data_IF_652351288410
#
_entry.id   IF_652351288410
#
_cell.length_a   1.000
_cell.length_b   1.000
_cell.length_c   1.000
_cell.angle_alpha   90.00
_cell.angle_beta   90.00
_cell.angle_gamma   90.00
#
_symmetry.space_group_name_H-M   'P 1'
#
loop_
_entity.id
_entity.type
_entity.pdbx_description
1 polymer ?
#
# COMPACT_ATOMS: atom_id res chain seq x y z
N UNK A 1 -43.91 -10.84 -43.93
CA UNK A 1 -43.54 -9.89 -43.10
C UNK A 1 -41.77 -10.20 -42.79
N UNK A 2 -40.99 -9.49 -43.19
CA UNK A 2 -39.61 -10.24 -43.22
C UNK A 2 -39.39 -8.40 -41.58
N UNK A 3 -39.33 -9.34 -40.95
CA UNK A 3 -38.25 -7.95 -39.69
C UNK A 3 -36.79 -8.26 -39.89
N UNK A 4 -35.55 -7.16 -40.51
CA UNK A 4 -34.50 -6.84 -40.62
C UNK A 4 -34.62 -6.19 -39.18
N UNK A 5 -33.77 -7.39 -38.40
CA UNK A 5 -32.97 -6.66 -37.05
C UNK A 5 -31.82 -6.11 -37.63
N UNK A 6 -31.51 -4.35 -37.60
CA UNK A 6 -30.46 -3.95 -37.72
C UNK A 6 -29.53 -3.78 -36.37
N UNK A 7 -28.73 -4.47 -36.17
CA UNK A 7 -27.88 -4.50 -35.33
C UNK A 7 -26.37 -3.30 -35.49
N UNK A 8 -26.67 -1.80 -34.92
CA UNK A 8 -25.60 -0.59 -34.66
C UNK A 8 -24.74 -1.15 -34.19
N UNK A 9 -23.27 -1.37 -34.82
CA UNK A 9 -21.91 -1.10 -33.69
C UNK A 9 -22.14 0.72 -32.91
N UNK A 10 -21.88 1.09 -31.70
CA UNK A 10 -21.93 1.73 -31.08
C UNK A 10 -20.51 1.62 -31.07
N UNK A 11 -19.60 2.69 -31.85
CA UNK A 11 -18.09 3.18 -31.66
C UNK A 11 -18.60 3.96 -30.74
N UNK A 12 -17.00 3.69 -29.17
CA UNK A 12 -17.03 4.85 -28.55
C UNK A 12 -15.72 6.20 -29.14
N UNK A 13 -16.95 7.00 -29.12
CA UNK A 13 -16.00 8.54 -29.30
C UNK A 13 -14.98 8.32 -28.03
N UNK A 14 -13.61 8.47 -27.53
CA UNK A 14 -12.60 8.94 -26.60
C UNK A 14 -12.91 10.43 -26.64
N UNK A 15 -13.81 10.78 -25.55
CA UNK A 15 -14.12 12.31 -25.14
C UNK A 15 -12.86 12.18 -24.27
N UNK A 16 -11.50 13.43 -25.10
CA UNK A 16 -10.55 13.55 -23.56
C UNK A 16 -11.71 14.36 -22.50
N UNK A 17 -11.79 13.90 -21.36
CA UNK A 17 -12.11 14.58 -20.21
C UNK A 17 -11.17 15.19 -20.07
N UNK A 18 -10.92 16.59 -20.07
CA UNK A 18 -9.81 17.29 -19.35
C UNK A 18 -10.14 17.42 -17.98
N UNK A 19 -9.69 16.64 -17.05
CA UNK A 19 -9.82 16.06 -15.82
C UNK A 19 -9.12 17.44 -14.97
N UNK A 20 -10.28 19.09 -14.45
CA UNK A 20 -9.95 19.66 -13.21
C UNK A 20 -10.34 18.41 -12.67
N UNK A 21 -9.13 18.63 -11.80
CA UNK A 21 -9.37 18.34 -9.92
C UNK A 21 -10.54 18.83 -9.47
N UNK A 22 -10.87 18.87 -9.57
CA UNK A 22 -12.60 18.86 -8.43
C UNK A 22 -11.77 18.32 -7.15
N UNK A 23 -11.31 18.77 -6.53
CA UNK A 23 -10.57 18.83 -4.99
C UNK A 23 -12.19 18.14 -4.36
N UNK A 24 -12.53 17.73 -4.99
CA UNK A 24 -13.60 16.80 -3.72
C UNK A 24 -13.43 16.73 -2.23
N UNK A 25 -14.19 17.57 -1.12
CA UNK A 25 -13.96 18.05 0.20
C UNK A 25 -14.82 16.54 0.35
N UNK A 26 -13.50 15.74 0.94
CA UNK A 26 -13.83 14.79 1.68
C UNK A 26 -13.56 15.19 2.78
N UNK A 27 -14.55 15.36 3.35
CA UNK A 27 -14.97 15.60 4.86
C UNK A 27 -13.75 14.23 5.94
N UNK A 28 -12.56 15.17 5.90
CA UNK A 28 -11.66 13.46 6.61
C UNK A 28 -12.23 14.07 8.29
N UNK A 29 -12.91 13.06 8.47
CA UNK A 29 -13.69 13.27 10.20
C UNK A 29 -12.43 12.50 10.60
N UNK A 30 -11.11 13.45 10.98
CA UNK A 30 -10.15 13.19 11.89
C UNK A 30 -10.18 13.04 13.24
N UNK A 31 -11.58 11.50 13.57
CA UNK A 31 -10.97 10.50 14.73
C UNK A 31 -9.75 10.33 14.92
N UNK A 32 -9.17 11.56 15.89
CA UNK A 32 -8.11 10.92 16.67
C UNK A 32 -8.34 9.83 17.82
N UNK A 33 -8.79 8.63 17.14
CA UNK A 33 -8.80 7.58 17.54
C UNK A 33 -6.69 7.62 17.62
N UNK A 34 -6.33 7.75 19.06
CA UNK A 34 -5.37 6.51 19.54
C UNK A 34 -5.58 5.29 18.95
N UNK A 35 -5.07 5.38 17.52
CA UNK A 35 -4.92 3.98 17.03
C UNK A 35 -3.56 2.88 17.53
N UNK A 36 -3.82 2.41 18.37
CA UNK A 36 -2.70 1.34 19.21
C UNK A 36 -3.05 0.35 18.21
N UNK A 37 -1.76 0.05 17.32
CA UNK A 37 -1.89 -0.93 16.21
C UNK A 37 -2.52 -2.41 16.63
N UNK A 38 -3.72 -2.96 16.33
CA UNK A 38 -4.71 -3.78 16.51
C UNK A 38 -3.88 -5.10 16.61
N UNK A 39 -2.63 -5.61 15.72
CA UNK A 39 -1.76 -6.20 15.82
C UNK A 39 -0.49 -6.33 16.79
N UNK A 40 -0.42 -5.49 17.16
CA UNK A 40 0.97 -5.20 17.99
C UNK A 40 1.61 -6.15 18.86
N UNK A 41 0.54 -6.93 19.68
CA UNK A 41 0.98 -7.93 20.68
C UNK A 41 0.42 -9.10 20.17
N UNK A 42 0.93 -9.31 18.52
CA UNK A 42 0.93 -10.59 17.75
C UNK A 42 2.94 -10.84 18.28
N UNK A 43 2.76 -12.35 18.48
CA UNK A 43 3.85 -12.98 18.93
C UNK A 43 4.75 -13.00 17.74
N UNK A 44 4.03 -13.13 16.29
CA UNK A 44 4.96 -13.56 15.31
C UNK A 44 4.88 -12.10 14.16
N UNK A 45 5.91 -11.34 13.91
CA UNK A 45 5.65 -9.87 13.16
C UNK A 45 6.75 -10.08 12.26
N UNK A 46 5.83 -9.35 10.96
CA UNK A 46 6.86 -9.30 9.58
C UNK A 46 8.11 -8.61 9.89
N UNK A 47 9.49 -9.09 9.52
CA UNK A 47 10.88 -8.60 9.23
C UNK A 47 10.93 -7.22 8.17
N UNK A 48 10.92 -6.27 8.26
CA UNK A 48 11.27 -5.52 7.36
C UNK A 48 12.29 -4.98 7.21
N UNK A 49 12.87 -4.81 5.74
CA UNK A 49 14.85 -4.58 5.59
C UNK A 49 14.72 -4.18 4.34
N UNK A 50 15.18 -2.66 4.58
CA UNK A 50 15.48 -1.71 3.49
C UNK A 50 17.27 -2.06 3.33
N UNK A 51 17.33 -2.21 2.19
CA UNK A 51 18.47 -2.96 1.55
C UNK A 51 19.20 -1.73 1.15
N UNK A 52 20.46 -0.98 0.92
CA UNK A 52 20.71 -0.06 0.51
C UNK A 52 22.36 -0.49 -0.22
N UNK A 53 22.71 -1.17 -1.54
CA UNK A 53 23.70 -1.05 -2.35
C UNK A 53 24.96 -0.05 -1.85
N UNK A 54 26.38 -0.43 -1.84
CA UNK A 54 27.62 0.68 -1.55
C UNK A 54 27.48 1.95 -2.29
N UNK A 55 26.72 1.57 -3.43
CA UNK A 55 27.00 3.01 -4.74
C UNK A 55 25.79 3.71 -5.07
N UNK A 56 24.60 3.46 -4.10
CA UNK A 56 23.41 3.84 -4.64
C UNK A 56 23.68 4.94 -2.61
N UNK A 57 22.46 6.00 -2.85
CA UNK A 57 21.68 6.53 -1.65
C UNK A 57 20.59 6.27 -1.29
N UNK A 58 20.66 5.87 0.27
CA UNK A 58 19.31 5.85 0.14
C UNK A 58 17.99 6.84 0.28
N UNK A 59 16.95 6.60 0.10
CA UNK A 59 15.61 7.45 -0.65
C UNK A 59 15.36 8.28 0.83
N UNK A 60 15.60 9.64 0.76
CA UNK A 60 15.04 10.74 2.02
C UNK A 60 13.46 9.98 2.29
N UNK A 61 13.57 10.38 3.75
CA UNK A 61 12.38 9.59 4.59
C UNK A 61 11.54 8.42 4.33
N UNK A 62 12.45 7.48 3.84
CA UNK A 62 12.09 5.96 3.49
C UNK A 62 10.88 5.51 4.31
N UNK A 63 11.55 5.92 5.39
CA UNK A 63 11.05 5.07 7.17
C UNK A 63 9.54 5.52 7.01
N UNK A 64 9.03 6.99 7.14
CA UNK A 64 7.95 7.52 6.68
C UNK A 64 7.04 6.72 5.74
N UNK A 65 7.64 6.65 4.66
CA UNK A 65 6.83 6.22 2.75
C UNK A 65 6.80 4.63 3.47
N UNK A 66 7.49 3.85 3.52
CA UNK A 66 7.46 2.64 3.88
C UNK A 66 6.25 1.84 5.08
N UNK A 67 6.60 2.93 6.39
CA UNK A 67 5.77 2.72 7.26
C UNK A 67 3.98 2.92 6.96
N UNK A 68 4.12 3.85 6.29
CA UNK A 68 2.74 4.48 5.80
C UNK A 68 1.89 3.26 4.84
N UNK A 69 3.06 2.89 4.16
CA UNK A 69 2.33 1.47 2.74
C UNK A 69 2.24 0.24 3.77
N UNK A 70 3.12 0.26 4.67
CA UNK A 70 2.81 -0.85 5.10
C UNK A 70 1.65 -1.05 6.26
N UNK A 71 2.10 0.05 6.88
CA UNK A 71 0.33 0.17 7.62
C UNK A 71 -1.38 0.13 6.78
N UNK A 72 -1.14 0.64 5.69
CA UNK A 72 -2.04 0.76 4.56
C UNK A 72 -2.49 -0.22 4.41
N UNK A 73 -1.49 -1.27 4.09
CA UNK A 73 -1.43 -2.73 3.59
C UNK A 73 -1.92 -3.58 4.32
N UNK A 74 -1.41 -3.24 5.78
CA UNK A 74 -2.37 -4.16 7.21
C UNK A 74 -3.44 -4.14 7.46
N UNK A 75 -3.91 -3.14 7.01
CA UNK A 75 -5.45 -2.52 7.03
C UNK A 75 -6.05 -3.50 5.63
N UNK A 76 -5.27 -3.39 4.79
CA UNK A 76 -5.74 -4.08 3.52
C UNK A 76 -5.99 -5.19 3.75
N UNK A 77 -5.08 -6.00 4.23
CA UNK A 77 -5.45 -7.44 4.70
C UNK A 77 -6.82 -8.32 5.88
N UNK A 78 -6.56 -7.38 6.61
CA UNK A 78 -7.15 -7.13 7.50
C UNK A 78 -8.77 -7.39 6.78
N UNK A 79 -8.92 -6.13 5.66
CA UNK A 79 -10.04 -6.17 5.50
C UNK A 79 -10.61 -7.08 4.64
N UNK A 80 -9.59 -7.59 3.68
CA UNK A 80 -9.96 -9.28 2.83
C UNK A 80 -10.24 -10.14 4.19
N UNK A 81 -9.63 -10.40 4.67
CA UNK A 81 -9.70 -11.38 5.85
C UNK A 81 -10.93 -11.43 6.20
N UNK A 82 -11.60 -10.35 6.78
CA UNK A 82 -12.49 -10.30 7.48
C UNK A 82 -13.60 -10.35 6.75
N UNK A 83 -14.02 -10.01 5.11
CA UNK A 83 -14.79 -10.14 3.99
C UNK A 83 -14.48 -11.64 3.94
N UNK A 84 -13.76 -12.41 3.63
CA UNK A 84 -13.41 -13.76 3.18
C UNK A 84 -14.40 -14.57 4.54
N UNK A 85 -14.29 -14.16 5.77
CA UNK A 85 -14.97 -15.10 7.11
C UNK A 85 -14.21 -15.21 7.87
N UNK A 86 -12.88 -14.77 7.54
CA UNK A 86 -11.50 -15.44 8.80
C UNK A 86 -11.60 -14.74 9.95
N UNK A 87 -12.53 -13.19 9.76
CA UNK A 87 -12.33 -12.52 10.64
C UNK A 87 -11.34 -11.71 10.78
N UNK A 88 -10.91 -10.61 11.13
CA UNK A 88 -10.39 -9.32 11.15
C UNK A 88 -9.08 -9.81 12.08
N UNK A 89 -8.43 -10.06 10.63
CA UNK A 89 -6.70 -10.75 11.16
C UNK A 89 -6.25 -9.91 10.24
N UNK A 90 -4.42 -9.95 10.58
CA UNK A 90 -3.57 -9.25 9.82
C UNK A 90 -2.08 -10.03 10.16
N UNK A 91 -1.18 -9.62 9.40
CA UNK A 91 0.30 -9.69 9.72
C UNK A 91 0.68 -9.03 10.77
N UNK A 92 1.55 -9.10 12.14
CA UNK A 92 2.00 -8.50 13.01
C UNK A 92 3.27 -7.37 12.29
N UNK A 93 2.98 -6.16 12.86
CA UNK A 93 4.25 -5.48 12.14
C UNK A 93 5.08 -4.67 13.86
N UNK A 94 6.32 -4.48 13.21
CA UNK A 94 7.23 -4.35 14.58
C UNK A 94 6.69 -2.80 14.47
N UNK A 95 6.78 -2.21 15.89
CA UNK A 95 6.26 -0.65 15.68
C UNK A 95 7.03 0.19 16.47
N UNK A 96 7.80 1.22 16.41
CA UNK A 96 8.57 2.14 16.90
C UNK A 96 7.17 2.95 17.69
N UNK A 97 6.24 3.42 16.84
CA UNK A 97 5.28 4.11 17.45
C UNK A 97 4.19 3.84 16.51
N UNK A 98 3.08 4.61 16.66
CA UNK A 98 1.69 4.02 16.27
C UNK A 98 1.98 4.64 14.46
N UNK A 99 2.45 5.65 14.57
CA UNK A 99 2.97 5.78 13.03
C UNK A 99 4.13 5.39 11.55
N UNK A 100 5.26 4.94 12.98
CA UNK A 100 6.47 4.29 12.14
C UNK A 100 6.43 3.03 12.60
N UNK A 101 6.85 1.97 11.53
CA UNK A 101 7.42 0.72 12.10
C UNK A 101 9.06 0.61 12.02
N UNK A 102 9.14 -0.29 12.70
CA UNK A 102 10.63 -0.50 12.72
C UNK A 102 11.24 -1.18 11.44
N UNK A 103 12.07 -0.56 10.93
CA UNK A 103 12.73 -1.01 9.59
C UNK A 103 14.42 -1.44 9.95
N UNK A 104 14.82 -2.66 9.41
CA UNK A 104 15.86 -2.79 9.53
C UNK A 104 16.76 -2.71 8.54
N UNK A 105 17.64 -1.21 8.15
CA UNK A 105 19.04 -0.41 7.32
C UNK A 105 19.70 -1.80 7.40
N UNK A 106 20.19 -2.14 6.17
CA UNK A 106 21.19 -2.89 5.61
C UNK A 106 22.12 -2.24 4.62
N UNK A 107 23.15 -1.51 5.36
CA UNK A 107 23.93 -1.14 3.80
C UNK A 107 25.17 -2.28 3.15
N UNK A 108 24.36 -2.97 1.62
CA UNK A 108 25.24 -3.65 1.34
C UNK A 108 26.34 -3.71 1.16
N UNK A 109 27.12 -4.88 1.27
CA UNK A 109 28.95 -4.64 0.84
C UNK A 109 29.05 -4.77 -0.63
N UNK A 110 28.50 -4.60 -1.74
CA UNK A 110 28.72 -4.46 -3.15
C UNK A 110 27.54 -3.71 -3.67
N UNK A 111 28.06 -2.94 -4.97
CA UNK A 111 27.64 -2.26 -5.77
C UNK A 111 25.81 -2.81 -6.25
N UNK A 112 25.16 -1.84 -6.58
CA UNK A 112 23.95 -2.55 -6.74
C UNK A 112 23.70 -3.93 -8.20
N UNK A 113 24.67 -3.83 -8.67
CA UNK A 113 24.66 -4.73 -10.23
C UNK A 113 24.78 -5.99 -9.70
N UNK A 114 25.68 -6.99 -8.57
CA UNK A 114 25.92 -7.76 -7.80
C UNK A 114 24.79 -7.97 -7.00
N UNK A 115 23.34 -7.30 -6.44
CA UNK A 115 22.36 -7.38 -6.05
C UNK A 115 21.02 -7.68 -6.84
N UNK A 116 21.42 -8.15 -8.23
CA UNK A 116 20.40 -8.93 -8.66
C UNK A 116 20.26 -10.09 -8.10
N UNK A 117 19.04 -9.85 -7.86
CA UNK A 117 18.42 -11.69 -8.08
C UNK A 117 18.22 -12.78 -9.09
N UNK A 118 19.14 -13.27 -9.18
CA UNK A 118 18.19 -13.95 -10.50
C UNK A 118 17.15 -14.78 -10.31
#
# INVERSE_FOLDING_TARGET
MLATLALGVASCNKTLVNTEESVGNLKANAATTSVTNEWSSNPYKLNVIYFVPNDVDSIPNFRKRLSKILLDAQNMFANNMDREGFGRKSFGLDLLNDSLINIHYIAGKYGKATSHVS
#
